data_IF_318867208797
#
_entry.id   IF_318867208797
#
_cell.length_a   1.000
_cell.length_b   1.000
_cell.length_c   1.000
_cell.angle_alpha   90.00
_cell.angle_beta   90.00
_cell.angle_gamma   90.00
#
_symmetry.space_group_name_H-M   'P 1'
#
loop_
_entity.id
_entity.type
_entity.pdbx_description
1 polymer ?
#
# COMPACT_ATOMS: atom_id res chain seq x y z
N UNK A 1 -3.86 -8.59 16.79
CA UNK A 1 -2.48 -8.60 17.07
C UNK A 1 -1.37 -8.36 16.13
N UNK A 2 -0.76 -7.17 16.21
CA UNK A 2 0.20 -6.81 14.79
C UNK A 2 1.80 -7.50 15.48
N UNK A 3 2.78 -7.65 15.26
CA UNK A 3 3.76 -7.89 15.70
C UNK A 3 4.81 -7.39 14.16
N UNK A 4 5.97 -6.73 15.13
CA UNK A 4 7.52 -6.47 14.04
C UNK A 4 7.99 -7.51 14.38
N UNK A 5 9.02 -8.17 13.56
CA UNK A 5 10.66 -8.54 13.54
C UNK A 5 11.63 -7.56 14.26
N UNK A 6 12.17 -7.60 15.24
CA UNK A 6 13.44 -6.74 15.65
C UNK A 6 14.30 -6.94 16.75
N UNK A 7 14.98 -6.34 17.49
CA UNK A 7 15.82 -7.24 18.82
C UNK A 7 15.39 -6.97 19.60
N UNK A 8 15.26 -7.74 20.64
CA UNK A 8 15.10 -7.80 22.57
C UNK A 8 16.66 -6.79 23.04
N UNK A 9 15.85 -6.26 24.53
CA UNK A 9 17.13 -5.83 25.01
C UNK A 9 18.32 -6.61 25.25
N UNK A 10 18.48 -7.84 24.53
CA UNK A 10 20.02 -9.05 24.43
C UNK A 10 20.69 -8.92 22.96
N UNK A 11 19.85 -8.41 22.27
CA UNK A 11 19.95 -7.79 20.59
C UNK A 11 19.97 -9.09 19.83
N UNK A 12 19.30 -10.15 20.71
CA UNK A 12 18.81 -11.20 19.73
C UNK A 12 17.07 -10.83 19.22
N UNK A 13 17.05 -11.63 17.61
CA UNK A 13 16.47 -11.48 17.06
C UNK A 13 14.99 -12.13 17.22
N UNK A 14 13.66 -11.26 17.62
CA UNK A 14 12.92 -11.88 17.60
C UNK A 14 11.55 -11.38 17.39
N UNK A 15 10.06 -11.74 17.62
CA UNK A 15 8.83 -11.12 17.08
C UNK A 15 8.26 -10.07 17.96
N UNK A 16 7.76 -8.75 18.54
CA UNK A 16 7.87 -8.27 19.49
C UNK A 16 6.43 -7.67 18.88
N UNK A 17 5.62 -7.31 20.05
CA UNK A 17 4.26 -7.31 20.36
C UNK A 17 4.11 -5.35 19.69
N UNK A 18 3.59 -5.42 18.27
CA UNK A 18 3.29 -3.75 18.25
C UNK A 18 1.86 -3.26 18.50
N UNK A 19 0.68 -3.64 18.01
CA UNK A 19 -0.20 -3.57 18.44
C UNK A 19 -1.12 -4.58 18.79
N UNK A 20 -1.87 -4.44 20.07
CA UNK A 20 -3.15 -5.24 20.51
C UNK A 20 -4.95 -4.44 20.39
N UNK A 21 -5.60 -5.36 19.78
CA UNK A 21 -6.93 -4.96 19.34
C UNK A 21 -6.92 -4.01 19.13
N UNK A 22 -6.03 -4.14 17.58
CA UNK A 22 -6.11 -3.25 16.45
C UNK A 22 -6.86 -3.01 15.24
N UNK A 23 -7.50 -1.81 15.11
CA UNK A 23 -7.95 -2.27 13.50
C UNK A 23 -6.38 -1.90 12.47
N UNK A 24 -6.86 -2.92 11.44
CA UNK A 24 -6.28 -2.71 10.55
C UNK A 24 -7.30 -2.02 9.17
N UNK A 25 -6.74 -1.04 8.31
CA UNK A 25 -7.59 -0.15 7.21
C UNK A 25 -6.70 -0.14 5.87
N UNK A 26 -7.09 -0.16 4.83
CA UNK A 26 -6.88 -0.06 3.63
C UNK A 26 -7.14 1.40 3.20
N UNK A 27 -6.14 2.60 2.71
CA UNK A 27 -6.18 3.78 2.29
C UNK A 27 -5.38 4.05 1.20
N UNK A 28 -6.60 4.45 0.05
CA UNK A 28 -6.28 4.89 -1.03
C UNK A 28 -5.82 6.73 -1.07
N UNK A 29 -4.49 7.14 -1.21
CA UNK A 29 -4.09 8.64 -0.95
C UNK A 29 -4.41 9.05 -2.62
N UNK A 30 -4.23 10.72 -2.43
CA UNK A 30 -4.22 11.17 -3.62
C UNK A 30 -3.71 10.84 -5.07
N UNK A 31 -2.81 10.10 -4.75
CA UNK A 31 -1.47 9.96 -6.08
C UNK A 31 -2.85 8.66 -6.34
N UNK A 32 -3.45 7.81 -6.06
CA UNK A 32 -3.93 6.45 -6.27
C UNK A 32 -3.20 5.37 -5.37
N UNK A 33 -1.90 5.65 -5.05
CA UNK A 33 -1.41 4.58 -4.08
C UNK A 33 -2.01 4.15 -2.73
N UNK A 34 -2.01 2.98 -2.83
CA UNK A 34 -3.05 2.58 -1.45
C UNK A 34 -1.91 2.15 -0.32
N UNK A 35 -2.01 2.36 0.66
CA UNK A 35 -1.67 2.10 2.13
C UNK A 35 -2.34 0.95 3.02
N UNK A 36 -1.79 0.67 3.81
CA UNK A 36 -2.03 -0.11 5.09
C UNK A 36 -1.65 0.89 6.08
N UNK A 37 -2.75 0.77 7.03
CA UNK A 37 -2.56 1.51 8.59
C UNK A 37 -3.28 0.57 8.90
N UNK A 38 -2.46 0.40 10.60
CA UNK A 38 -2.84 0.50 11.65
C UNK A 38 -2.84 0.98 13.03
N UNK A 39 -4.39 1.36 13.75
CA UNK A 39 -4.44 1.93 14.83
C UNK A 39 -4.67 1.10 15.96
N UNK A 40 -4.09 1.50 17.46
CA UNK A 40 -4.19 0.81 18.50
C UNK A 40 -5.91 1.85 18.92
N UNK A 41 -6.48 0.64 19.22
CA UNK A 41 -7.97 0.76 19.28
C UNK A 41 -8.32 1.82 20.74
N UNK A 42 -7.31 1.64 21.86
CA UNK A 42 -7.77 3.00 22.96
C UNK A 42 -6.64 4.25 22.96
N UNK A 43 -5.81 4.13 22.13
CA UNK A 43 -4.32 5.03 21.81
C UNK A 43 -5.09 5.94 20.77
N UNK A 44 -5.51 5.74 19.96
CA UNK A 44 -5.73 5.84 18.56
C UNK A 44 -3.93 6.08 17.66
N UNK A 45 -3.15 5.29 18.57
CA UNK A 45 -1.93 5.61 17.95
C UNK A 45 -1.42 4.75 16.94
N UNK A 46 -0.89 5.34 15.97
CA UNK A 46 -0.81 4.95 14.39
C UNK A 46 0.69 3.77 14.66
N UNK A 47 0.70 2.35 14.66
CA UNK A 47 1.32 1.64 14.91
C UNK A 47 2.15 0.99 13.56
N UNK A 48 1.36 0.94 12.20
CA UNK A 48 1.85 0.62 10.47
C UNK A 48 0.75 2.00 9.77
N UNK A 49 1.97 2.00 8.81
CA UNK A 49 1.84 3.11 7.74
C UNK A 49 2.08 2.93 6.84
N UNK A 50 2.34 1.69 6.25
CA UNK A 50 3.20 0.89 4.98
C UNK A 50 2.59 1.08 3.66
N UNK A 51 2.75 1.80 2.76
CA UNK A 51 2.36 1.16 1.41
C UNK A 51 2.06 -0.01 0.85
N UNK A 52 1.09 -0.62 0.22
CA UNK A 52 1.00 -1.93 -0.11
C UNK A 52 2.09 -2.08 -0.97
N UNK A 53 2.87 -3.14 -0.57
CA UNK A 53 3.77 -3.36 -1.74
C UNK A 53 3.40 -3.60 -2.89
N UNK A 54 3.91 -3.94 -4.27
CA UNK A 54 3.85 -5.10 -5.30
C UNK A 54 4.08 -5.77 -5.06
N UNK A 55 3.59 -6.87 -5.58
CA UNK A 55 3.74 -8.17 -6.00
C UNK A 55 4.25 -9.01 -4.29
N UNK A 56 3.33 -8.45 -3.28
CA UNK A 56 3.19 -8.80 -1.78
C UNK A 56 3.41 -10.60 -1.64
N UNK A 57 4.63 -10.76 -1.02
CA UNK A 57 4.51 -12.11 -0.67
C UNK A 57 4.16 -12.42 0.96
N UNK A 58 2.89 -12.96 0.90
CA UNK A 58 2.09 -13.09 2.00
C UNK A 58 2.72 -14.55 2.19
N UNK A 59 3.06 -15.14 3.62
CA UNK A 59 3.80 -16.13 4.69
C UNK A 59 3.05 -16.25 5.89
N UNK A 60 1.86 -17.91 5.23
CA UNK A 60 1.19 -18.23 6.28
C UNK A 60 2.04 -18.72 7.51
N UNK A 61 1.60 -18.25 8.64
CA UNK A 61 2.27 -19.22 9.87
C UNK A 61 1.64 -19.78 11.37
N UNK A 62 0.03 -20.00 10.61
CA UNK A 62 -0.92 -21.25 11.28
C UNK A 62 -1.89 -20.46 10.65
N UNK A 63 -3.09 -21.06 11.03
CA UNK A 63 -4.34 -20.97 10.03
C UNK A 63 -5.16 -19.22 10.57
N UNK A 64 -4.58 -19.00 11.77
CA UNK A 64 -4.98 -17.57 11.95
C UNK A 64 -3.99 -16.61 12.23
N UNK A 65 -2.94 -16.90 11.13
CA UNK A 65 -1.37 -16.09 11.48
C UNK A 65 -0.95 -15.86 9.96
N UNK A 66 -0.48 -14.59 9.77
CA UNK A 66 0.43 -14.98 8.07
C UNK A 66 1.51 -13.51 8.78
N UNK A 67 2.77 -13.33 7.93
CA UNK A 67 3.61 -12.69 8.43
C UNK A 67 4.03 -11.87 6.63
N UNK A 68 4.50 -10.66 6.70
CA UNK A 68 4.83 -10.19 5.12
C UNK A 68 6.33 -9.23 5.50
N UNK A 69 7.04 -8.83 4.19
CA UNK A 69 8.00 -8.81 4.41
C UNK A 69 9.36 -8.68 3.79
N UNK A 70 10.36 -8.25 3.49
CA UNK A 70 10.80 -7.27 4.32
C UNK A 70 9.99 -5.91 3.29
N UNK A 71 9.70 -4.72 3.63
CA UNK A 71 8.91 -3.57 3.76
C UNK A 71 9.70 -2.23 4.56
N UNK A 72 9.15 -1.26 3.42
CA UNK A 72 9.30 0.13 4.18
C UNK A 72 8.36 0.99 4.80
N UNK A 73 7.74 1.06 6.28
CA UNK A 73 7.23 1.60 7.04
C UNK A 73 7.63 2.94 7.81
N UNK A 74 6.38 3.77 7.20
CA UNK A 74 6.77 5.65 7.96
C UNK A 74 6.64 5.12 9.27
N UNK A 75 5.87 4.66 10.12
CA UNK A 75 6.23 4.81 11.68
C UNK A 75 7.42 4.19 12.12
N UNK A 76 7.92 3.19 10.98
CA UNK A 76 9.04 2.64 11.77
C UNK A 76 10.23 3.77 11.12
N UNK A 77 10.44 4.21 10.26
CA UNK A 77 11.36 5.39 9.87
C UNK A 77 11.28 6.46 10.91
N UNK A 78 10.14 6.89 11.10
CA UNK A 78 10.45 7.91 12.31
C UNK A 78 10.81 7.61 13.43
N UNK A 79 11.17 6.12 13.83
CA UNK A 79 11.12 5.52 15.11
C UNK A 79 12.72 5.55 14.72
N UNK A 80 13.25 5.03 13.29
CA UNK A 80 14.91 4.14 13.24
C UNK A 80 15.57 5.35 12.44
N UNK A 81 16.13 6.62 12.68
CA UNK A 81 16.86 7.06 11.82
C UNK A 81 16.14 6.90 10.11
N UNK A 82 15.18 7.03 9.71
CA UNK A 82 14.63 6.82 8.47
C UNK A 82 14.55 6.26 7.87
N UNK A 83 14.89 4.23 7.82
CA UNK A 83 15.33 3.44 7.07
C UNK A 83 14.17 2.49 7.01
N UNK A 84 12.85 2.84 8.06
CA UNK A 84 12.09 2.37 7.76
C UNK A 84 11.68 0.41 7.59
N UNK A 85 13.03 -0.26 7.25
CA UNK A 85 12.81 -1.24 6.93
C UNK A 85 12.17 -2.36 8.01
N UNK A 86 11.14 -3.21 7.59
CA UNK A 86 10.61 -3.80 8.51
C UNK A 86 9.79 -5.35 8.12
N UNK A 87 9.71 -6.06 8.75
CA UNK A 87 9.13 -7.03 9.07
C UNK A 87 8.29 -7.19 9.54
N UNK A 88 6.64 -7.87 8.84
CA UNK A 88 5.16 -7.90 10.05
C UNK A 88 4.78 -9.51 10.34
N UNK A 89 4.50 -9.02 11.32
CA UNK A 89 3.34 -10.47 11.72
C UNK A 89 2.27 -10.30 11.91
N UNK A 90 0.87 -11.03 12.29
CA UNK A 90 -0.40 -10.66 12.47
C UNK A 90 -1.04 -11.73 12.70
N UNK A 91 -1.18 -11.74 13.80
CA UNK A 91 -2.21 -12.94 14.14
C UNK A 91 -3.82 -12.35 14.77
N UNK A 92 -5.24 -13.00 14.22
CA UNK A 92 -6.37 -13.08 13.78
C UNK A 92 -7.44 -13.86 14.88
N UNK A 93 -8.13 -13.28 15.37
CA UNK A 93 -9.34 -13.99 15.99
C UNK A 93 -9.54 -15.26 15.56
N UNK A 94 -10.38 -14.78 14.23
CA UNK A 94 -10.54 -16.15 13.26
C UNK A 94 -9.90 -15.64 11.95
N UNK A 95 -9.68 -17.52 11.76
CA UNK A 95 -9.57 -17.94 10.30
C UNK A 95 -10.33 -17.12 9.30
N UNK A 96 -11.62 -16.52 9.39
CA UNK A 96 -12.06 -16.55 8.40
C UNK A 96 -11.60 -14.48 8.32
N UNK A 97 -11.19 -13.95 9.35
CA UNK A 97 -10.70 -12.33 9.38
C UNK A 97 -9.33 -12.78 8.79
N UNK A 98 -8.74 -13.75 9.30
CA UNK A 98 -7.38 -13.86 8.40
C UNK A 98 -7.44 -14.18 6.87
N UNK A 99 -7.92 -15.09 6.35
CA UNK A 99 -8.29 -14.97 5.25
C UNK A 99 -8.79 -14.05 4.27
N UNK A 100 -9.61 -13.28 4.68
CA UNK A 100 -10.07 -11.81 4.46
C UNK A 100 -9.08 -10.71 4.01
N UNK A 101 -8.13 -11.13 5.25
CA UNK A 101 -7.33 -9.57 5.27
C UNK A 101 -6.26 -10.06 3.68
N UNK A 102 -5.87 -11.51 3.78
CA UNK A 102 -4.66 -12.11 2.65
C UNK A 102 -5.55 -11.80 1.42
N UNK A 103 -6.75 -12.41 1.24
CA UNK A 103 -7.07 -11.71 0.10
C UNK A 103 -6.88 -10.11 -0.03
N UNK A 104 -7.84 -9.68 0.96
CA UNK A 104 -7.54 -7.94 0.15
C UNK A 104 -6.14 -7.64 0.13
N UNK A 105 -5.16 -8.04 0.87
CA UNK A 105 -3.55 -7.34 1.08
C UNK A 105 -3.67 -7.62 -0.47
N UNK A 106 -3.79 -9.08 -1.01
CA UNK A 106 -3.15 -9.47 -2.35
C UNK A 106 -3.98 -8.45 -3.40
N UNK A 107 -4.80 -8.37 -3.16
CA UNK A 107 -6.57 -7.01 -4.21
C UNK A 107 -5.33 -6.09 -4.36
N UNK A 108 -4.71 -5.41 -3.30
CA UNK A 108 -4.56 -4.38 -3.32
C UNK A 108 -2.73 -4.80 -3.47
N UNK A 109 -2.25 -5.14 -3.85
CA UNK A 109 -1.06 -5.52 -3.90
C UNK A 109 -1.09 -5.22 -6.16
N UNK A 110 -2.19 -5.75 -5.97
CA UNK A 110 -2.30 -5.78 -7.50
C UNK A 110 -2.80 -4.39 -8.19
N UNK A 111 -3.69 -3.83 -7.21
CA UNK A 111 -4.60 -2.46 -7.92
C UNK A 111 -3.60 -1.80 -7.71
N UNK A 112 -2.21 -1.75 -7.18
CA UNK A 112 -0.68 -0.56 -6.88
C UNK A 112 -0.41 -1.02 -7.90
N UNK A 113 0.04 -1.97 -8.40
CA UNK A 113 0.61 -2.92 -9.74
C UNK A 113 0.29 -1.79 -10.97
N UNK A 114 -1.07 -2.20 -11.18
CA UNK A 114 -2.04 -1.60 -12.29
C UNK A 114 -1.87 -0.21 -12.08
N UNK A 115 -1.77 0.79 -10.61
CA UNK A 115 -1.14 2.16 -10.81
C UNK A 115 -0.02 2.91 -10.67
N UNK A 116 0.70 2.16 -11.07
CA UNK A 116 2.46 2.08 -11.39
C UNK A 116 2.31 2.23 -12.53
N UNK A 117 1.66 0.63 -13.57
CA UNK A 117 2.03 0.93 -15.30
C UNK A 117 1.23 1.82 -15.67
N UNK A 118 -0.13 2.39 -15.26
CA UNK A 118 -0.87 3.55 -15.83
C UNK A 118 -0.06 4.52 -16.18
N UNK A 119 0.64 5.05 -14.18
CA UNK A 119 1.57 6.12 -14.52
C UNK A 119 2.62 6.08 -15.54
N UNK A 120 2.99 5.05 -15.55
CA UNK A 120 4.36 5.10 -16.79
C UNK A 120 3.75 5.26 -17.64
N UNK A 121 2.47 4.84 -18.38
CA UNK A 121 1.79 5.03 -19.48
C UNK A 121 1.68 6.47 -19.62
N UNK A 122 0.82 7.06 -18.71
CA UNK A 122 1.00 8.43 -19.02
C UNK A 122 1.94 9.30 -19.24
N UNK A 123 3.14 9.04 -18.41
CA UNK A 123 4.50 9.97 -18.22
C UNK A 123 4.96 9.50 -20.01
N UNK A 124 4.99 8.42 -20.01
CA UNK A 124 5.86 8.31 -21.37
C UNK A 124 4.69 8.79 -22.39
N UNK A 125 3.69 8.81 -22.56
CA UNK A 125 2.48 9.24 -23.34
C UNK A 125 2.56 10.80 -23.79
N UNK A 126 3.23 11.82 -22.06
CA UNK A 126 3.42 13.09 -21.60
C UNK A 126 4.81 13.79 -22.69
N UNK A 127 5.85 12.51 -22.20
CA UNK A 127 6.92 12.83 -23.06
C UNK A 127 6.99 12.52 -24.54
N UNK A 128 6.36 11.62 -25.15
CA UNK A 128 5.85 11.57 -26.59
C UNK A 128 5.59 12.87 -26.99
N UNK A 129 4.84 13.09 -26.66
CA UNK A 129 3.74 14.49 -26.81
C UNK A 129 4.81 15.87 -26.82
N UNK A 130 5.26 15.71 -25.77
CA UNK A 130 6.55 17.12 -25.56
C UNK A 130 7.29 17.05 -26.68
N UNK A 131 8.02 15.63 -26.86
CA UNK A 131 8.89 15.52 -27.80
C UNK A 131 8.58 15.87 -29.22
N UNK A 132 7.23 15.40 -29.58
CA UNK A 132 6.24 15.74 -31.04
C UNK A 132 6.37 17.18 -30.82
N UNK A 133 6.01 17.78 -29.27
CA UNK A 133 5.67 19.45 -29.89
C UNK A 133 7.30 20.10 -30.03
N UNK A 134 7.97 19.35 -29.44
CA UNK A 134 9.16 20.11 -29.71
C UNK A 134 10.03 19.91 -30.91
N UNK A 135 9.39 18.98 -31.67
CA UNK A 135 10.08 18.30 -33.04
C UNK A 135 9.32 18.76 -34.29
N UNK A 136 8.00 19.51 -33.87
CA UNK A 136 6.88 19.85 -34.54
C UNK A 136 6.36 19.36 -36.28
N UNK A 137 4.50 18.90 -35.91
CA UNK A 137 4.28 18.72 -36.90
C UNK A 137 2.75 18.23 -36.99
N UNK A 138 1.34 19.34 -37.33
CA UNK A 138 0.79 19.96 -37.90
C UNK A 138 -0.60 18.80 -37.26
N UNK A 139 -0.60 18.21 -35.77
CA UNK A 139 -1.89 17.32 -35.55
C UNK A 139 -2.02 17.30 -34.13
N UNK A 140 -1.73 18.55 -33.64
CA UNK A 140 -2.30 18.63 -32.40
C UNK A 140 -3.48 18.50 -31.76
N UNK A 141 -4.63 18.64 -32.28
CA UNK A 141 -5.69 18.94 -31.84
C UNK A 141 -6.14 17.21 -31.33
N UNK A 142 -6.13 16.10 -32.39
CA UNK A 142 -6.45 14.90 -31.78
C UNK A 142 -5.63 14.57 -30.40
N UNK A 143 -4.41 14.65 -30.72
CA UNK A 143 -3.38 14.54 -29.39
C UNK A 143 -4.27 14.92 -28.22
N UNK A 144 -4.32 16.18 -28.10
CA UNK A 144 -4.54 16.68 -26.76
C UNK A 144 -6.25 16.12 -26.44
N UNK A 145 -7.03 15.69 -27.53
CA UNK A 145 -8.48 15.35 -27.22
C UNK A 145 -8.21 14.54 -26.17
N UNK A 146 -7.26 13.26 -27.33
CA UNK A 146 -6.92 12.08 -26.63
C UNK A 146 -6.42 12.05 -25.33
N UNK A 147 -5.53 12.93 -24.99
CA UNK A 147 -5.16 13.46 -23.52
C UNK A 147 -6.20 13.75 -22.51
N UNK A 148 -6.45 14.91 -23.06
CA UNK A 148 -8.47 15.11 -21.94
C UNK A 148 -9.01 14.66 -21.69
N UNK A 149 -9.47 13.42 -22.44
CA UNK A 149 -10.16 12.22 -22.82
C UNK A 149 -9.82 11.18 -21.34
N UNK A 150 -8.29 11.10 -21.76
CA UNK A 150 -7.38 10.00 -20.36
C UNK A 150 -7.69 10.79 -19.55
N UNK A 151 -7.50 12.21 -18.95
CA UNK A 151 -7.98 12.81 -17.90
C UNK A 151 -9.06 12.95 -17.49
N UNK A 152 -10.12 13.14 -18.02
CA UNK A 152 -11.68 12.93 -17.60
C UNK A 152 -11.76 11.26 -17.58
N UNK A 153 -11.19 10.48 -18.29
CA UNK A 153 -11.84 9.07 -17.88
C UNK A 153 -11.03 8.82 -16.20
N UNK A 154 -9.90 9.50 -15.61
CA UNK A 154 -9.15 9.71 -14.72
C UNK A 154 -10.25 10.24 -13.35
N UNK A 155 -10.61 11.33 -13.94
CA UNK A 155 -11.71 11.97 -12.36
C UNK A 155 -12.85 11.41 -12.43
N UNK A 156 -13.67 10.56 -13.46
CA UNK A 156 -14.66 9.31 -13.40
C UNK A 156 -14.57 8.13 -12.19
N UNK A 157 -13.52 7.63 -12.23
CA UNK A 157 -13.08 6.35 -11.18
C UNK A 157 -13.09 7.37 -9.69
N UNK A 158 -14.50 7.10 -9.23
CA UNK A 158 -14.23 7.81 -7.54
C UNK A 158 -13.43 7.22 -6.81
N UNK A 159 -12.89 7.50 -6.21
CA UNK A 159 -11.97 7.43 -4.95
C UNK A 159 -12.86 6.74 -3.97
N UNK A 160 -13.48 5.35 -3.63
CA UNK A 160 -14.11 4.61 -3.16
C UNK A 160 -13.13 4.48 -1.70
N UNK A 161 -13.21 5.05 -0.90
CA UNK A 161 -12.37 4.61 0.23
C UNK A 161 -13.20 3.30 0.24
N UNK A 162 -12.36 2.58 0.51
CA UNK A 162 -12.67 0.96 0.70
C UNK A 162 -11.84 0.60 2.05
N UNK A 163 -12.39 1.35 3.00
CA UNK A 163 -12.44 0.83 4.44
C UNK A 163 -12.93 -0.30 4.86
N UNK A 164 -11.95 -1.20 5.19
CA UNK A 164 -12.49 -2.99 5.80
C UNK A 164 -11.94 -2.37 7.21
N UNK A 165 -13.08 -2.37 7.96
CA UNK A 165 -12.32 -2.50 9.45
C UNK A 165 -11.68 -4.12 9.70
N UNK A 166 -10.73 -4.42 9.86
CA UNK A 166 -10.69 -5.74 10.38
C UNK A 166 -10.03 -5.67 12.03
N UNK A 167 -10.77 -6.22 13.02
CA UNK A 167 -10.18 -6.12 14.37
C UNK A 167 -9.19 -7.42 14.59
N UNK A 168 -7.88 -7.20 15.08
CA UNK A 168 -7.41 -7.83 14.80
C UNK A 168 -6.03 -8.06 16.09
#
# INVERSE_FOLDING_TARGET
QLYRWGKDVTNNPMWKARSKDSVIEFWQGKSGKIRMICRENLTEKLRLNQFVPIDIKLIEKGEISCQWGPSIDETIAQEEFNQGLSQWAIKFETLETCKKFQEMLRCESENNKVIKDNNYQLIYFSLNLHVRNILNDNNIEDNVILYIKLIALKKKKDIKNVIVHLKV
#
